data_IF_933919193615
#
_entry.id   IF_933919193615
#
_cell.length_a   1.000
_cell.length_b   1.000
_cell.length_c   1.000
_cell.angle_alpha   90.00
_cell.angle_beta   90.00
_cell.angle_gamma   90.00
#
_symmetry.space_group_name_H-M   'P 1'
#
loop_
_entity.id
_entity.type
_entity.pdbx_description
1 polymer ?
#
# COMPACT_ATOMS: atom_id res chain seq x y z
N UNK A 1 -1.54 -14.50 6.49
CA UNK A 1 -1.71 -12.82 6.70
C UNK A 1 -2.90 -12.46 7.58
N UNK A 2 -2.87 -11.26 8.44
CA UNK A 2 -4.27 -11.10 8.49
C UNK A 2 -5.32 -10.67 7.62
N UNK A 3 -5.94 -11.17 7.53
CA UNK A 3 -7.50 -10.58 6.40
C UNK A 3 -7.43 -9.52 5.93
N UNK A 4 -6.85 -8.44 6.34
CA UNK A 4 -6.49 -7.15 5.84
C UNK A 4 -5.66 -6.50 5.11
N UNK A 5 -4.71 -7.37 5.31
CA UNK A 5 -3.50 -7.48 4.54
C UNK A 5 -3.52 -8.01 3.72
N UNK A 6 -3.97 -9.32 3.55
CA UNK A 6 -4.62 -10.12 2.36
C UNK A 6 -5.48 -9.62 1.94
N UNK A 7 -6.36 -8.95 2.04
CA UNK A 7 -7.11 -8.09 1.68
C UNK A 7 -6.68 -6.93 0.41
N UNK A 8 -5.98 -6.31 1.13
CA UNK A 8 -4.91 -4.67 0.88
C UNK A 8 -4.31 -5.94 -0.75
N UNK A 9 -3.05 -6.64 -0.70
CA UNK A 9 -2.65 -6.89 -1.72
C UNK A 9 -3.57 -7.13 -3.19
N UNK A 10 -4.23 -8.08 -2.37
CA UNK A 10 -5.60 -8.86 -3.71
C UNK A 10 -5.99 -7.58 -4.11
N UNK A 11 -6.67 -6.45 -3.51
CA UNK A 11 -7.06 -5.66 -4.36
C UNK A 11 -5.74 -5.14 -5.36
N UNK A 12 -4.65 -4.60 -4.46
CA UNK A 12 -3.68 -4.19 -5.53
C UNK A 12 -3.20 -4.88 -6.79
N UNK A 13 -3.21 -6.33 -6.36
CA UNK A 13 -3.33 -7.23 -7.93
C UNK A 13 -4.12 -6.92 -8.67
N UNK A 14 -5.18 -7.46 -8.33
CA UNK A 14 -6.44 -7.06 -8.92
C UNK A 14 -6.57 -6.11 -9.72
N UNK A 15 -6.64 -4.80 -9.38
CA UNK A 15 -6.39 -3.48 -9.86
C UNK A 15 -5.15 -3.43 -11.20
N UNK A 16 -3.91 -3.35 -10.43
CA UNK A 16 -2.96 -3.92 -11.66
C UNK A 16 -3.05 -4.60 -12.98
N UNK A 17 -4.37 -5.70 -13.04
CA UNK A 17 -4.73 -6.57 -14.19
C UNK A 17 -5.95 -5.96 -14.66
N UNK A 18 -6.12 -4.95 -14.04
CA UNK A 18 -7.51 -4.38 -14.81
C UNK A 18 -9.00 -4.50 -14.37
N UNK A 19 -8.44 -5.21 -12.94
CA UNK A 19 -9.76 -5.14 -12.64
C UNK A 19 -10.48 -4.32 -11.46
N UNK A 20 -11.68 -3.36 -11.44
CA UNK A 20 -12.70 -3.12 -10.65
C UNK A 20 -13.75 -3.70 -10.15
N UNK A 21 -13.96 -3.33 -8.90
CA UNK A 21 -15.47 -3.98 -8.36
C UNK A 21 -16.64 -3.85 -8.98
N UNK A 22 -16.55 -2.60 -9.34
CA UNK A 22 -17.97 -2.13 -10.39
C UNK A 22 -17.58 -1.29 -11.74
N UNK A 23 -18.55 -1.50 -12.74
CA UNK A 23 -17.87 -0.86 -13.80
C UNK A 23 -18.74 0.42 -13.99
N UNK A 24 -18.40 1.64 -15.11
CA UNK A 24 -19.14 2.81 -14.77
C UNK A 24 -20.82 2.78 -14.34
N UNK A 25 -21.54 2.10 -14.44
CA UNK A 25 -22.91 1.72 -14.53
C UNK A 25 -23.17 1.33 -13.07
N UNK A 26 -21.87 0.86 -12.31
CA UNK A 26 -22.38 0.36 -10.84
C UNK A 26 -22.75 -0.84 -11.02
N UNK A 27 -22.53 -1.63 -11.76
CA UNK A 27 -22.45 -3.26 -11.89
C UNK A 27 -21.56 -3.23 -11.31
N UNK A 28 -21.89 -4.81 -10.32
CA UNK A 28 -20.26 -5.25 -10.06
C UNK A 28 -19.80 -6.38 -11.20
N UNK A 29 -18.51 -6.40 -11.25
CA UNK A 29 -17.58 -6.99 -12.38
C UNK A 29 -16.28 -7.89 -11.67
N UNK A 30 -16.96 -9.04 -10.79
CA UNK A 30 -15.56 -9.78 -10.23
C UNK A 30 -15.86 -10.46 -10.75
N UNK A 31 -16.61 -11.21 -11.83
CA UNK A 31 -16.96 -12.62 -12.64
C UNK A 31 -16.27 -12.28 -13.68
N UNK A 32 -14.99 -11.77 -13.99
CA UNK A 32 -13.91 -11.84 -15.59
C UNK A 32 -12.95 -12.79 -15.45
N UNK A 33 -12.28 -13.17 -16.81
CA UNK A 33 -10.96 -13.31 -17.60
C UNK A 33 -9.91 -12.40 -16.64
N UNK A 34 -9.60 -11.39 -16.67
CA UNK A 34 -9.05 -10.52 -15.51
C UNK A 34 -8.82 -10.63 -14.31
N UNK A 35 -10.11 -11.45 -13.45
CA UNK A 35 -9.77 -11.44 -11.86
C UNK A 35 -9.72 -13.06 -12.14
N UNK A 36 -9.79 -13.87 -13.43
CA UNK A 36 -9.33 -15.33 -13.35
C UNK A 36 -7.59 -15.30 -12.92
N UNK A 37 -7.69 -14.62 -14.04
CA UNK A 37 -5.76 -14.47 -13.53
C UNK A 37 -4.74 -13.88 -13.00
N UNK A 38 -6.10 -12.71 -12.07
CA UNK A 38 -5.32 -12.08 -10.81
C UNK A 38 -5.56 -13.21 -9.44
N UNK A 39 -6.78 -13.80 -9.53
CA UNK A 39 -6.69 -15.32 -8.47
C UNK A 39 -5.49 -16.54 -8.88
N UNK A 40 -5.41 -17.13 -9.92
CA UNK A 40 -4.47 -17.48 -10.44
C UNK A 40 -3.00 -17.08 -10.19
N UNK A 41 -2.57 -15.73 -10.34
CA UNK A 41 -1.78 -14.87 -9.76
C UNK A 41 -1.25 -15.23 -8.78
N UNK A 42 -2.31 -14.58 -7.82
CA UNK A 42 -2.34 -14.55 -5.97
C UNK A 42 -2.34 -15.92 -5.61
N UNK A 43 -2.58 -16.96 -6.17
CA UNK A 43 -2.39 -18.47 -5.80
C UNK A 43 -0.47 -19.14 -6.06
N UNK A 44 -0.16 -18.51 -7.28
CA UNK A 44 0.58 -18.64 -7.57
C UNK A 44 1.94 -17.66 -6.58
N UNK A 45 1.80 -16.71 -6.46
CA UNK A 45 2.30 -15.80 -4.74
C UNK A 45 2.50 -16.92 -3.70
N UNK A 46 1.33 -17.32 -3.34
CA UNK A 46 1.18 -17.44 -2.26
C UNK A 46 1.57 -19.42 -1.94
N UNK A 47 1.96 -20.15 -3.36
CA UNK A 47 2.28 -21.12 -3.27
C UNK A 47 3.74 -21.36 -3.27
N UNK A 48 4.49 -19.86 -3.90
CA UNK A 48 5.75 -19.82 -3.71
C UNK A 48 6.42 -18.61 -2.46
N UNK A 49 5.81 -18.39 -1.50
CA UNK A 49 5.54 -17.70 -0.40
C UNK A 49 6.11 -18.77 0.40
N UNK A 50 7.33 -18.80 1.66
CA UNK A 50 7.28 -19.27 2.77
C UNK A 50 5.84 -19.49 3.66
N UNK A 51 5.70 -20.75 4.01
CA UNK A 51 4.87 -21.17 4.49
C UNK A 51 4.44 -20.56 6.17
N UNK A 52 2.78 -20.26 6.18
CA UNK A 52 2.59 -20.07 7.81
C UNK A 52 2.03 -18.70 7.06
N UNK A 53 1.11 -18.23 8.32
CA UNK A 53 0.50 -16.91 8.43
C UNK A 53 1.04 -15.82 8.48
N UNK A 54 1.52 -15.59 7.63
CA UNK A 54 2.86 -14.34 7.14
C UNK A 54 2.04 -12.60 7.61
N UNK A 55 2.29 -12.14 8.72
CA UNK A 55 1.99 -10.86 9.24
C UNK A 55 3.37 -10.00 8.27
N UNK A 56 2.35 -8.41 8.69
CA UNK A 56 3.77 -7.52 7.96
C UNK A 56 5.03 -8.22 8.61
N UNK A 57 5.27 -8.37 10.10
CA UNK A 57 6.48 -8.17 10.64
C UNK A 57 7.02 -9.19 9.93
N UNK A 58 6.47 -10.61 10.08
CA UNK A 58 7.45 -11.60 9.35
C UNK A 58 7.45 -11.59 7.95
N UNK A 59 6.62 -11.17 7.12
CA UNK A 59 7.62 -10.42 6.05
C UNK A 59 8.58 -9.78 5.91
N UNK A 60 8.68 -8.59 6.79
CA UNK A 60 9.59 -7.68 6.77
C UNK A 60 11.00 -8.17 6.99
N UNK A 61 10.50 -9.67 8.01
CA UNK A 61 12.21 -9.96 8.85
C UNK A 61 12.48 -11.14 7.98
N UNK A 62 11.87 -11.65 6.83
CA UNK A 62 11.91 -12.81 6.14
C UNK A 62 12.81 -11.87 4.61
N UNK A 63 12.23 -10.67 4.21
CA UNK A 63 13.33 -9.95 3.22
C UNK A 63 14.26 -9.01 3.99
N UNK A 64 14.61 -8.80 5.22
CA UNK A 64 15.89 -8.23 6.13
C UNK A 64 16.54 -9.15 6.18
N UNK A 65 16.41 -10.97 6.40
CA UNK A 65 17.21 -12.07 6.50
C UNK A 65 17.26 -12.55 4.96
N UNK A 66 17.61 -12.05 3.57
CA UNK A 66 17.64 -12.05 2.27
C UNK A 66 17.17 -13.76 2.17
N UNK A 67 16.16 -13.85 3.12
CA UNK A 67 15.05 -15.52 3.19
C UNK A 67 13.95 -15.29 1.69
N UNK A 68 13.37 -13.75 1.43
CA UNK A 68 12.54 -13.18 0.63
C UNK A 68 13.19 -12.62 -0.49
N UNK A 69 13.27 -12.57 -2.23
CA UNK A 69 13.52 -11.92 -3.23
C UNK A 69 12.56 -10.44 -3.35
N UNK A 70 11.60 -10.65 -2.68
CA UNK A 70 10.50 -9.57 -3.30
C UNK A 70 9.64 -9.53 -2.17
N UNK A 71 9.45 -8.30 -1.63
CA UNK A 71 8.35 -7.77 -0.66
C UNK A 71 7.21 -7.00 -1.12
N UNK A 72 5.80 -7.55 -1.37
CA UNK A 72 4.65 -6.31 -1.53
C UNK A 72 4.60 -5.90 -0.40
N UNK A 73 4.84 -4.24 -0.15
CA UNK A 73 4.49 -3.70 1.38
C UNK A 73 4.12 -1.91 1.25
N UNK A 74 4.42 -1.53 2.24
CA UNK A 74 4.23 -0.03 2.39
C UNK A 74 5.58 0.23 2.30
N UNK A 75 6.05 1.64 1.94
CA UNK A 75 7.47 2.76 2.72
C UNK A 75 8.19 2.49 3.61
N UNK A 76 6.91 2.62 4.77
CA UNK A 76 6.90 1.96 6.46
C UNK A 76 8.58 1.52 6.65
N UNK A 77 8.84 0.36 5.39
CA UNK A 77 10.16 -0.85 5.29
C UNK A 77 11.33 0.45 5.28
N UNK A 78 11.15 1.33 4.26
CA UNK A 78 12.40 1.81 4.25
C UNK A 78 13.95 2.59 4.90
N UNK A 79 13.24 3.00 6.36
CA UNK A 79 14.52 2.91 7.22
C UNK A 79 15.05 2.17 8.27
N UNK A 80 13.91 0.96 8.10
CA UNK A 80 14.62 -0.44 8.80
C UNK A 80 15.87 -0.84 7.54
N UNK A 81 15.26 -0.70 6.00
CA UNK A 81 16.68 -0.99 5.10
C UNK A 81 17.53 -0.71 5.53
N UNK A 82 17.80 0.57 5.63
CA UNK A 82 18.72 1.56 6.25
C UNK A 82 19.67 1.08 7.39
N UNK A 83 19.08 0.30 8.03
CA UNK A 83 20.05 0.22 9.44
C UNK A 83 20.07 1.19 10.47
N UNK A 84 18.30 1.96 10.03
CA UNK A 84 18.01 2.72 11.64
C UNK A 84 17.45 2.68 11.95
N UNK A 85 17.08 1.39 12.58
CA UNK A 85 16.32 0.76 13.62
C UNK A 85 16.66 -0.58 14.16
N UNK A 86 17.18 -0.55 15.21
CA UNK A 86 17.80 -1.59 15.85
C UNK A 86 16.79 -2.78 16.54
N UNK A 87 15.33 -2.39 16.25
CA UNK A 87 14.23 -3.37 16.89
C UNK A 87 14.08 -4.29 15.81
N UNK A 88 14.73 -3.71 14.50
CA UNK A 88 14.39 -4.37 13.01
C UNK A 88 15.31 -5.02 12.44
N UNK A 89 16.48 -5.67 12.95
CA UNK A 89 17.89 -5.30 12.29
C UNK A 89 17.94 -5.64 10.52
N UNK A 90 18.56 -5.83 10.01
CA UNK A 90 19.54 -6.20 8.75
C UNK A 90 20.12 -7.55 8.63
N UNK A 91 19.24 -8.81 9.15
CA UNK A 91 20.24 -9.92 9.11
C UNK A 91 21.35 -10.81 8.09
N UNK A 92 21.06 -10.25 7.22
CA UNK A 92 21.32 -11.22 6.04
C UNK A 92 22.47 -10.85 5.61
N UNK A 93 23.45 -10.14 6.06
CA UNK A 93 24.18 -9.45 5.27
C UNK A 93 25.37 -9.26 6.47
N UNK A 94 24.99 -10.04 7.95
CA UNK A 94 26.22 -10.27 9.04
C UNK A 94 25.45 -9.97 10.09
N UNK A 95 26.43 -9.34 11.31
CA UNK A 95 26.13 -9.37 12.88
C UNK A 95 25.57 -7.99 12.80
N UNK A 96 25.84 -6.62 11.91
CA UNK A 96 25.39 -5.29 12.11
C UNK A 96 24.24 -5.02 11.84
N UNK A 97 23.69 -4.54 12.76
CA UNK A 97 22.15 -3.73 13.04
C UNK A 97 22.00 -2.55 12.20
N UNK A 98 23.60 -2.36 12.08
CA UNK A 98 23.40 -0.56 11.22
C UNK A 98 23.82 -0.64 9.71
N UNK A 99 23.93 -1.69 9.42
CA UNK A 99 24.35 -1.80 7.82
C UNK A 99 23.60 -1.59 7.14
N UNK A 100 23.11 -0.55 6.04
CA UNK A 100 22.80 -0.14 4.59
C UNK A 100 22.36 -0.94 3.52
N UNK A 101 23.33 -1.92 3.69
CA UNK A 101 23.15 -2.69 2.32
C UNK A 101 21.77 -3.32 1.61
N UNK A 102 20.94 -3.41 2.56
CA UNK A 102 19.73 -3.83 1.97
C UNK A 102 19.39 -2.21 0.98
N UNK A 103 19.06 -1.36 1.83
CA UNK A 103 18.87 -0.33 0.80
C UNK A 103 19.49 0.00 -0.89
N UNK A 104 20.75 -0.36 -0.06
CA UNK A 104 21.22 -0.11 -1.68
C UNK A 104 20.99 -1.02 -2.53
N UNK A 105 20.91 -2.99 -1.77
CA UNK A 105 20.74 -3.61 -3.09
C UNK A 105 18.90 -3.66 -3.32
N UNK A 106 18.37 -2.99 -2.78
CA UNK A 106 16.66 -3.00 -3.18
C UNK A 106 16.28 -2.19 -3.84
N UNK A 107 15.87 -2.62 -5.46
CA UNK A 107 15.28 -1.91 -6.52
C UNK A 107 13.34 -1.75 -5.77
N UNK A 108 12.85 -0.80 -6.02
CA UNK A 108 11.32 0.12 -6.06
C UNK A 108 10.46 -0.25 -7.12
N UNK A 109 9.58 -0.63 -6.93
CA UNK A 109 8.32 0.14 -8.15
C UNK A 109 6.91 0.47 -6.85
N UNK A 110 6.37 1.32 -7.70
CA UNK A 110 5.24 2.06 -7.29
C UNK A 110 3.63 1.36 -7.51
N UNK A 111 3.79 0.78 -8.78
CA UNK A 111 2.82 -0.03 -9.69
C UNK A 111 3.02 -1.32 -9.88
N UNK A 112 2.39 -2.13 -10.42
CA UNK A 112 2.14 -3.70 -10.85
C UNK A 112 1.45 -3.28 -12.17
N UNK A 113 1.70 -4.23 -13.44
CA UNK A 113 0.89 -4.15 -14.47
C UNK A 113 0.63 -5.66 -15.00
N UNK A 114 -0.72 -6.30 -14.95
CA UNK A 114 -0.91 -7.36 -15.18
C UNK A 114 -1.32 -7.34 -17.03
N UNK A 115 -1.45 -8.61 -17.72
CA UNK A 115 -1.48 -9.14 -18.20
C UNK A 115 -3.14 -8.44 -19.48
N UNK A 116 -4.31 -8.29 -18.49
CA UNK A 116 -5.23 -7.71 -18.74
C UNK A 116 -5.13 -6.20 -18.80
N UNK A 117 -3.87 -5.28 -18.55
CA UNK A 117 -3.88 -4.15 -18.00
C UNK A 117 -2.35 -3.93 -17.87
N UNK A 118 -1.75 -3.78 -19.01
CA UNK A 118 -0.37 -3.08 -19.56
C UNK A 118 0.11 -1.80 -19.22
N UNK A 119 -1.03 -1.09 -18.90
CA UNK A 119 -0.88 0.00 -17.96
C UNK A 119 -0.25 -0.04 -16.52
N UNK A 120 -1.40 -1.18 -16.00
CA UNK A 120 -1.08 -1.03 -14.32
C UNK A 120 -1.29 -0.55 -13.69
N UNK A 121 -1.63 -0.61 -12.26
CA UNK A 121 -2.09 0.02 -11.16
C UNK A 121 -1.13 0.07 -10.09
N UNK A 122 -0.91 1.06 -9.34
CA UNK A 122 -0.98 1.51 -7.73
C UNK A 122 -2.17 1.29 -7.10
N UNK A 123 -1.25 0.69 -5.43
CA UNK A 123 -2.41 0.58 -4.40
C UNK A 123 -2.01 2.47 -3.59
N UNK A 124 -3.35 3.41 -3.14
CA UNK A 124 -2.61 3.77 -2.04
C UNK A 124 -3.92 3.67 -1.07
N UNK A 125 -3.11 4.54 0.05
CA UNK A 125 -4.17 4.97 1.41
C UNK A 125 -4.05 6.51 1.58
N UNK A 126 -4.92 6.96 1.62
CA UNK A 126 -4.86 8.39 1.84
C UNK A 126 -5.48 8.44 3.62
N UNK A 127 -4.39 8.89 4.14
CA UNK A 127 -5.17 9.68 5.57
C UNK A 127 -5.44 11.17 5.71
N UNK A 128 -6.67 11.14 6.37
CA UNK A 128 -7.30 12.79 6.68
C UNK A 128 -7.59 12.84 8.24
N UNK A 129 -7.88 13.80 7.76
CA UNK A 129 -8.44 14.29 9.14
C UNK A 129 -10.02 14.95 9.24
N UNK A 130 -10.89 14.65 10.10
CA UNK A 130 -11.90 14.82 10.05
C UNK A 130 -12.60 15.74 11.56
N UNK A 131 -13.81 16.40 11.38
CA UNK A 131 -14.20 16.94 12.90
C UNK A 131 -15.27 16.15 12.93
N UNK A 132 -15.25 15.49 14.42
CA UNK A 132 -16.21 14.83 14.73
C UNK A 132 -17.70 15.76 15.20
N UNK A 133 -19.03 15.36 15.04
CA UNK A 133 -20.02 15.65 15.77
C UNK A 133 -20.39 16.67 16.90
N UNK A 134 -19.34 16.11 18.10
CA UNK A 134 -19.14 17.04 18.94
C UNK A 134 -18.03 17.89 19.31
N UNK A 135 -17.44 17.99 18.27
CA UNK A 135 -16.20 18.65 18.72
C UNK A 135 -16.51 20.56 18.37
N UNK A 136 -15.71 20.93 18.68
CA UNK A 136 -15.70 22.30 18.64
C UNK A 136 -14.81 22.54 17.03
N UNK A 137 -15.95 22.71 16.43
CA UNK A 137 -15.86 23.19 14.86
C UNK A 137 -14.74 24.09 14.33
N UNK A 138 -15.00 25.37 15.36
CA UNK A 138 -13.98 26.27 15.04
C UNK A 138 -12.57 26.12 15.20
N UNK A 139 -12.40 25.97 16.66
CA UNK A 139 -11.33 25.01 16.76
C UNK A 139 -10.47 24.21 16.40
N UNK A 140 -11.13 23.01 15.44
CA UNK A 140 -10.61 22.17 14.85
C UNK A 140 -10.96 22.39 13.58
N UNK A 141 -11.57 23.53 12.69
CA UNK A 141 -10.61 23.91 11.15
C UNK A 141 -9.32 24.90 11.79
N UNK A 142 -9.57 25.35 12.67
CA UNK A 142 -8.13 26.42 13.06
C UNK A 142 -6.92 25.53 12.89
N UNK A 143 -7.01 24.08 13.82
CA UNK A 143 -6.23 23.65 13.85
C UNK A 143 -5.84 22.41 12.70
N UNK A 144 -6.63 22.44 11.50
CA UNK A 144 -6.41 21.31 10.63
C UNK A 144 -6.10 22.75 9.29
N UNK A 145 -6.38 23.74 9.56
CA UNK A 145 -5.90 24.78 8.48
C UNK A 145 -4.03 25.45 9.00
N UNK A 146 -4.81 25.27 10.05
CA UNK A 146 -2.72 25.22 10.49
C UNK A 146 -2.14 24.34 10.51
N UNK A 147 -2.62 23.00 10.53
CA UNK A 147 -1.51 21.61 10.28
C UNK A 147 -1.12 21.78 8.69
N UNK A 148 -2.18 21.89 7.82
CA UNK A 148 -2.02 21.89 6.37
C UNK A 148 -1.37 22.65 5.99
N UNK A 149 -1.34 24.23 6.52
CA UNK A 149 -0.89 25.25 5.95
C UNK A 149 0.91 25.89 6.72
N UNK A 150 0.66 25.82 7.89
CA UNK A 150 1.79 25.88 8.79
C UNK A 150 2.93 24.85 8.95
N UNK A 151 1.97 23.86 9.89
CA UNK A 151 2.57 22.41 9.64
C UNK A 151 2.68 21.66 8.84
N UNK A 152 2.57 21.67 7.95
CA UNK A 152 2.30 20.72 7.30
C UNK A 152 3.52 19.74 7.01
N UNK A 153 5.11 19.99 6.64
CA UNK A 153 6.14 19.13 6.45
C UNK A 153 6.37 19.14 8.12
N UNK A 154 5.96 19.73 9.32
CA UNK A 154 6.16 19.02 10.29
C UNK A 154 5.85 17.68 10.66
N UNK A 155 4.35 17.80 10.35
CA UNK A 155 3.45 16.60 10.05
C UNK A 155 4.38 15.65 9.66
N UNK A 156 4.28 15.69 8.45
CA UNK A 156 4.67 14.63 7.29
C UNK A 156 6.05 14.37 8.24
N UNK A 157 7.00 14.78 8.58
CA UNK A 157 8.15 14.62 9.14
C UNK A 157 8.27 13.45 10.74
N UNK A 158 6.49 13.51 11.38
CA UNK A 158 6.62 12.75 12.51
C UNK A 158 6.36 11.33 12.02
N UNK A 159 5.99 11.07 10.72
CA UNK A 159 5.80 9.61 10.14
C UNK A 159 6.58 9.89 8.61
N UNK A 160 8.05 10.62 8.44
CA UNK A 160 7.67 10.92 7.05
C UNK A 160 8.03 9.26 5.83
N UNK A 161 8.91 8.09 6.44
CA UNK A 161 8.49 6.79 5.42
C UNK A 161 7.44 6.34 5.05
N UNK A 162 6.59 6.61 5.95
CA UNK A 162 5.02 6.37 5.42
C UNK A 162 3.84 7.14 5.32
N UNK A 163 4.20 8.46 5.08
CA UNK A 163 3.58 9.76 4.72
C UNK A 163 4.16 10.02 3.61
N UNK A 164 3.42 10.48 2.90
CA UNK A 164 4.03 10.73 1.23
C UNK A 164 3.45 12.26 1.34
N UNK A 165 3.48 13.69 0.19
CA UNK A 165 3.02 14.70 0.46
C UNK A 165 1.91 14.49 -0.78
N UNK A 166 0.54 14.97 0.21
CA UNK A 166 -0.58 14.97 -1.09
C UNK A 166 -0.73 16.03 -1.66
N UNK A 167 -0.13 17.02 -0.83
CA UNK A 167 0.24 18.48 -1.56
C UNK A 167 1.43 18.82 -2.16
N UNK A 168 2.25 18.86 -3.19
CA UNK A 168 3.04 19.09 -4.37
C UNK A 168 4.08 20.64 -3.61
N UNK A 169 3.29 21.50 -3.31
CA UNK A 169 3.90 22.63 -2.95
C UNK A 169 2.65 23.61 -2.89
N UNK A 170 3.03 25.08 -3.13
CA UNK A 170 2.40 25.74 -2.59
C UNK A 170 2.05 26.66 -4.63
N UNK A 171 1.06 28.04 -4.43
CA UNK A 171 1.15 28.69 -5.74
C UNK A 171 2.55 29.56 -6.14
N UNK A 172 2.99 29.90 -4.81
CA UNK A 172 4.51 30.66 -4.79
C UNK A 172 5.95 29.43 -5.16
N UNK A 173 5.87 28.18 -4.59
CA UNK A 173 6.39 27.05 -4.47
C UNK A 173 5.99 26.14 -5.07
N UNK A 174 5.94 25.72 -6.35
CA UNK A 174 4.89 24.56 -6.32
C UNK A 174 5.48 23.13 -6.26
N UNK A 175 6.56 23.02 -6.31
CA UNK A 175 7.32 21.62 -5.65
C UNK A 175 7.64 21.27 -4.16
N UNK A 176 7.41 22.43 -3.62
CA UNK A 176 7.80 22.57 -2.20
C UNK A 176 7.93 21.84 -1.16
N UNK A 177 7.11 21.36 -0.96
CA UNK A 177 6.57 19.68 0.22
C UNK A 177 6.97 18.63 -0.37
N UNK A 178 6.85 18.41 -2.21
CA UNK A 178 7.89 17.12 -2.88
C UNK A 178 9.32 17.45 -2.38
N UNK A 179 9.76 18.77 -2.70
CA UNK A 179 11.03 18.53 -2.08
C UNK A 179 11.79 18.66 -0.97
N UNK A 180 10.99 19.33 -0.54
CA UNK A 180 11.05 19.00 1.38
C UNK A 180 10.87 17.46 1.86
N UNK A 181 10.37 17.22 1.17
CA UNK A 181 10.05 15.47 1.76
C UNK A 181 11.01 14.63 1.89
N UNK A 182 11.77 14.84 0.71
CA UNK A 182 13.16 14.33 0.53
C UNK A 182 14.45 14.40 1.80
N UNK A 183 14.52 15.71 2.32
CA UNK A 183 15.02 15.93 3.20
C UNK A 183 14.73 15.78 4.90
N UNK A 184 13.51 15.12 4.74
CA UNK A 184 12.91 14.94 6.17
C UNK A 184 14.34 13.78 6.65
N UNK A 185 14.38 13.81 7.86
CA UNK A 185 14.92 12.92 8.65
C UNK A 185 13.54 11.34 8.69
N UNK A 186 14.57 10.50 8.76
CA UNK A 186 13.65 9.10 8.97
C UNK A 186 14.51 8.42 9.66
N UNK A 187 14.10 7.22 10.46
CA UNK A 187 15.13 6.17 11.44
C UNK A 187 13.69 6.26 13.09
N UNK A 188 14.32 5.76 13.78
CA UNK A 188 14.28 5.04 15.02
C UNK A 188 15.10 5.34 16.05
N UNK A 189 16.39 4.41 15.94
CA UNK A 189 17.42 5.16 16.56
C UNK A 189 18.76 5.69 16.22
N UNK A 190 18.65 5.83 15.09
CA UNK A 190 19.49 6.50 14.22
C UNK A 190 18.38 8.00 13.03
N UNK A 191 19.17 8.88 12.94
CA UNK A 191 18.54 9.22 12.08
C UNK A 191 19.08 9.91 10.63
N UNK A 192 18.67 9.87 9.65
CA UNK A 192 19.19 10.51 8.46
C UNK A 192 18.08 11.09 7.31
N UNK A 193 18.25 12.18 6.59
CA UNK A 193 17.46 12.66 5.84
C UNK A 193 17.41 11.23 4.83
N UNK A 194 16.40 11.73 4.22
CA UNK A 194 15.72 10.37 2.85
C UNK A 194 16.43 10.21 1.54
N UNK A 195 17.47 11.20 1.20
CA UNK A 195 17.87 11.65 0.15
C UNK A 195 19.41 11.29 0.53
N UNK A 196 19.95 11.26 1.43
CA UNK A 196 20.59 10.91 2.20
C UNK A 196 20.43 9.26 1.94
N UNK A 197 20.12 8.38 1.80
CA UNK A 197 19.64 6.71 2.21
C UNK A 197 19.43 6.64 0.64
N UNK A 198 18.59 7.35 -0.20
CA UNK A 198 17.88 7.03 -1.59
C UNK A 198 18.29 7.81 -3.06
N UNK A 199 18.82 7.13 -4.04
CA UNK A 199 18.67 8.05 -4.74
C UNK A 199 17.73 9.26 -5.54
N UNK A 200 17.71 10.27 -6.12
CA UNK A 200 16.75 11.05 -7.15
C UNK A 200 16.09 10.29 -7.79
N UNK A 201 16.03 9.01 -8.42
CA UNK A 201 15.75 8.11 -8.95
C UNK A 201 14.38 7.66 -8.44
N UNK A 202 14.90 7.09 -6.87
CA UNK A 202 14.31 6.12 -6.03
C UNK A 202 13.13 6.86 -5.59
N UNK A 203 13.70 8.01 -5.15
CA UNK A 203 12.89 8.77 -4.64
C UNK A 203 11.51 9.62 -5.66
N UNK A 204 11.86 9.56 -6.97
CA UNK A 204 10.75 10.27 -7.49
C UNK A 204 9.40 8.93 -8.02
N UNK A 205 10.11 7.92 -8.28
CA UNK A 205 9.53 6.72 -8.51
C UNK A 205 8.38 6.42 -7.06
N UNK A 206 8.97 6.46 -5.82
CA UNK A 206 8.05 6.59 -4.68
C UNK A 206 6.97 7.93 -4.72
N UNK A 207 7.22 8.95 -5.26
CA UNK A 207 6.49 9.93 -5.33
C UNK A 207 5.41 9.55 -6.30
N UNK A 208 5.84 9.10 -7.29
CA UNK A 208 4.85 8.87 -8.56
C UNK A 208 3.73 7.64 -7.97
N UNK A 209 3.94 7.06 -7.17
CA UNK A 209 2.96 6.12 -6.63
C UNK A 209 1.66 6.67 -6.09
N UNK A 210 1.81 8.48 -5.91
CA UNK A 210 0.69 9.04 -5.51
C UNK A 210 -0.12 9.25 -6.56
N UNK A 211 0.21 10.02 -7.49
CA UNK A 211 -0.18 10.18 -8.92
C UNK A 211 -1.11 8.96 -9.25
N UNK A 212 -0.54 7.35 -9.55
CA UNK A 212 -0.99 5.81 -9.76
C UNK A 212 -1.67 5.40 -9.30
N UNK A 213 -1.49 5.90 -7.51
CA UNK A 213 -2.36 5.20 -6.79
C UNK A 213 -3.79 5.23 -6.47
N UNK A 214 -4.83 4.07 -6.38
CA UNK A 214 -6.06 4.04 -6.52
C UNK A 214 -6.66 3.42 -5.54
N UNK A 215 -7.95 3.23 -5.61
CA UNK A 215 -8.85 1.79 -4.93
C UNK A 215 -9.86 1.59 -5.67
N UNK A 216 -10.54 0.21 -5.64
CA UNK A 216 -11.79 -0.13 -6.09
C UNK A 216 -12.73 0.58 -5.78
N UNK A 217 -13.91 0.81 -6.76
CA UNK A 217 -14.98 1.88 -7.53
C UNK A 217 -14.78 3.11 -6.83
N UNK A 218 -13.58 3.59 -6.18
CA UNK A 218 -13.23 5.11 -5.73
C UNK A 218 -13.01 6.25 -6.82
N UNK A 219 -12.53 5.85 -8.27
CA UNK A 219 -12.55 6.84 -9.11
C UNK A 219 -14.13 6.77 -10.03
N UNK A 220 -15.10 5.95 -9.53
CA UNK A 220 -16.09 6.06 -9.96
C UNK A 220 -17.35 6.36 -9.18
N UNK A 221 -16.81 6.98 -8.01
CA UNK A 221 -17.64 7.07 -6.58
C UNK A 221 -18.55 5.93 -5.86
N UNK A 222 -17.92 4.55 -6.31
CA UNK A 222 -18.41 3.19 -5.88
C UNK A 222 -17.90 3.38 -4.54
N UNK A 223 -16.68 4.54 -3.78
CA UNK A 223 -15.98 3.35 -2.62
C UNK A 223 -16.55 2.89 -1.73
N UNK A 224 -18.20 3.27 -1.38
CA UNK A 224 -18.73 3.19 0.02
C UNK A 224 -19.14 1.30 -0.49
N UNK A 225 -18.83 0.47 -1.82
CA UNK A 225 -19.10 -0.57 -2.08
C UNK A 225 -17.76 -1.41 -1.21
N UNK A 226 -16.53 -0.66 -1.80
CA UNK A 226 -15.56 -1.29 -1.55
C UNK A 226 -15.29 -1.52 0.24
N UNK A 227 -15.52 -0.20 1.14
CA UNK A 227 -15.66 -0.23 2.46
C UNK A 227 -16.71 -1.52 2.92
N UNK A 228 -18.01 -1.57 2.14
CA UNK A 228 -18.76 -2.77 2.30
C UNK A 228 -17.99 -4.34 2.32
N UNK A 229 -17.05 -4.40 1.59
CA UNK A 229 -16.59 -5.69 0.81
C UNK A 229 -15.32 -6.09 2.47
N UNK A 230 -14.64 -4.66 2.73
CA UNK A 230 -13.47 -4.61 3.70
C UNK A 230 -14.35 -5.29 5.11
N UNK A 231 -15.65 -4.36 4.96
CA UNK A 231 -16.48 -4.97 6.97
C UNK A 231 -16.43 -6.53 6.68
N UNK A 232 -17.26 -6.65 5.34
CA UNK A 232 -17.88 -8.28 5.35
C UNK A 232 -17.09 -9.28 5.20
N UNK A 233 -15.63 -8.84 4.63
CA UNK A 233 -14.38 -10.15 4.37
C UNK A 233 -14.46 -10.89 3.56
N UNK A 234 -16.20 -10.61 2.71
CA UNK A 234 -16.50 -11.80 1.54
C UNK A 234 -15.23 -12.16 0.51
N UNK A 235 -14.63 -11.07 0.43
CA UNK A 235 -13.68 -11.45 -0.97
C UNK A 235 -12.28 -12.20 -0.27
N UNK A 236 -12.12 -11.52 0.84
CA UNK A 236 -10.74 -12.19 1.86
C UNK A 236 -11.09 -13.72 2.59
N UNK A 237 -12.20 -14.03 2.81
CA UNK A 237 -12.90 -15.30 3.52
C UNK A 237 -12.64 -16.17 1.65
N UNK A 238 -13.42 -15.79 0.79
CA UNK A 238 -13.52 -16.48 -0.36
C UNK A 238 -12.18 -16.90 -1.13
N UNK A 239 -11.42 -16.22 -1.08
CA UNK A 239 -10.00 -15.99 -1.27
C UNK A 239 -9.36 -16.95 -0.70
N UNK A 240 -9.52 -16.93 0.71
CA UNK A 240 -8.67 -18.26 1.80
C UNK A 240 -9.51 -19.64 1.01
N UNK A 241 -10.61 -19.76 1.42
CA UNK A 241 -10.91 -20.93 0.48
C UNK A 241 -10.75 -21.77 -0.58
N UNK A 242 -10.04 -20.68 -1.48
CA UNK A 242 -9.55 -21.09 -2.75
C UNK A 242 -8.32 -21.09 -2.85
N UNK A 243 -7.35 -20.49 -1.87
CA UNK A 243 -5.75 -20.84 -2.33
C UNK A 243 -6.30 -22.19 -1.13
N UNK A 244 -6.50 -22.33 -0.03
CA UNK A 244 -6.66 -23.89 0.67
C UNK A 244 -7.00 -24.99 -0.06
N UNK A 245 -7.95 -25.11 -1.71
CA UNK A 245 -8.29 -25.82 -2.22
C UNK A 245 -9.74 -25.91 -1.52
N UNK A 246 -10.50 -25.59 -0.90
CA UNK A 246 -11.86 -25.90 -0.38
C UNK A 246 -12.85 -25.61 -1.60
N UNK A 247 -12.50 -24.76 -2.12
CA UNK A 247 -13.30 -24.26 -3.48
C UNK A 247 -12.58 -24.35 -4.74
N UNK A 248 -13.21 -23.84 -6.09
CA UNK A 248 -11.95 -23.85 -7.51
C UNK A 248 -12.72 -22.73 -7.32
N UNK A 249 -11.67 -22.50 -8.85
CA UNK A 249 -11.32 -20.79 -8.73
C UNK A 249 -13.16 -19.94 -9.77
N UNK A 250 -13.49 -21.26 -10.63
CA UNK A 250 -14.86 -20.86 -10.73
C UNK A 250 -16.13 -20.46 -9.66
N UNK A 251 -16.12 -21.23 -8.46
CA UNK A 251 -16.58 -21.27 -7.21
C UNK A 251 -16.53 -19.52 -6.69
N UNK A 252 -15.25 -19.86 -6.95
CA UNK A 252 -14.20 -18.18 -6.00
C UNK A 252 -15.08 -17.02 -7.19
N UNK A 253 -14.91 -16.69 -8.29
CA UNK A 253 -15.21 -15.86 -9.11
C UNK A 253 -17.00 -15.62 -8.64
N UNK A 254 -18.03 -16.88 -9.13
CA UNK A 254 -19.01 -16.77 -8.63
C UNK A 254 -19.54 -16.29 -7.35
N UNK A 255 -18.99 -16.63 -5.83
CA UNK A 255 -19.08 -15.99 -5.15
C UNK A 255 -18.82 -14.74 -4.69
N UNK A 256 -17.63 -14.79 -5.09
CA UNK A 256 -17.06 -12.83 -5.11
C UNK A 256 -18.15 -12.20 -5.97
N UNK A 257 -18.55 -12.46 -7.41
CA UNK A 257 -19.51 -11.34 -7.91
C UNK A 257 -21.08 -11.81 -6.77
N UNK A 258 -21.48 -12.37 -6.81
CA UNK A 258 -23.02 -12.99 -5.99
C UNK A 258 -23.00 -12.40 -4.79
N UNK A 259 -22.02 -12.60 -4.13
CA UNK A 259 -21.96 -11.98 -2.61
C UNK A 259 -21.77 -10.18 -2.89
N UNK A 260 -20.78 -9.77 -3.66
CA UNK A 260 -20.99 -8.23 -3.62
C UNK A 260 -21.68 -7.82 -4.65
N UNK A 261 -22.62 -8.38 -5.26
CA UNK A 261 -24.03 -7.23 -5.82
C UNK A 261 -24.85 -7.37 -4.39
N UNK A 262 -24.92 -7.93 -3.56
CA UNK A 262 -25.71 -8.20 -1.86
C UNK A 262 -25.35 -6.86 -1.57
N UNK A 263 -24.00 -6.42 -1.35
CA UNK A 263 -23.78 -5.10 -0.90
C UNK A 263 -24.20 -3.65 -1.70
N UNK A 264 -24.77 -3.97 -2.68
CA UNK A 264 -25.07 -2.31 -3.45
C UNK A 264 -25.94 -2.11 -3.36
#
# INVERSE_FOLDING_TARGET
PSQEYMMQLFEHIAMANGVDVVDERGNVTLNTPAMRETLEFYKFLADHSPPGDLYWQQSRELYHDNRAAVIIWSPYILHGLAGLRDGVPVTGFGPDPTTDKLSKLSAFSTSFAGPSNPQGAGWAEVSYMGITVDANTEAAKKFILYTMEKAYMRTLGMAAVGKHPVRSGTVKEPTKFIDGWSQLEVGQDRWKPINEIYSSEVIKDMLLGLERGSRWGFQKGYGHVTSKIYETRVISETLREYLDGVITIDQALQIMQEETEKLL
#
